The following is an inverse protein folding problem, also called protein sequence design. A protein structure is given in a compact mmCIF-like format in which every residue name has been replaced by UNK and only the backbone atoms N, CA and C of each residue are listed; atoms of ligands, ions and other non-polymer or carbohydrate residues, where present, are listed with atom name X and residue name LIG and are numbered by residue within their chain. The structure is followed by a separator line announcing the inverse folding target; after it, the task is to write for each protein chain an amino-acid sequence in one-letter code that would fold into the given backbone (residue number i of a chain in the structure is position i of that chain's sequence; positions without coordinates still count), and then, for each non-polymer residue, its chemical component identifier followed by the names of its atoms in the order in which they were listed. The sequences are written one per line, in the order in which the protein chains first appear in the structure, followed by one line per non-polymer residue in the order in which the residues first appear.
data_IF_954889586506
#
_entry.id   IF_954889586506
#
_cell.length_a   1.000
_cell.length_b   1.000
_cell.length_c   1.000
_cell.angle_alpha   90.00
_cell.angle_beta   90.00
_cell.angle_gamma   90.00
#
_symmetry.space_group_name_H-M   'P 1'
#
loop_
_entity.id
_entity.type
_entity.pdbx_description
1 polymer ?
#
# COMPACT_ATOMS: atom_id res chain seq x y z
N UNK A 1 -57.99 -5.73 18.10
CA UNK A 1 -56.74 -5.54 17.40
C UNK A 1 -55.84 -4.50 17.73
N UNK A 2 -55.04 -4.13 18.33
CA UNK A 2 -54.05 -3.08 18.42
C UNK A 2 -53.78 -2.64 17.48
N UNK A 3 -54.09 -1.12 17.22
CA UNK A 3 -53.42 -0.43 16.08
C UNK A 3 -52.03 0.06 16.22
N UNK A 4 -50.76 -0.76 15.45
CA UNK A 4 -49.54 -0.80 16.06
C UNK A 4 -49.16 0.62 15.04
N UNK A 5 -48.90 1.64 15.81
CA UNK A 5 -48.61 2.99 15.28
C UNK A 5 -47.31 2.63 14.52
N UNK A 6 -47.07 2.79 12.95
CA UNK A 6 -46.25 2.81 12.32
C UNK A 6 -45.09 3.57 13.26
N UNK A 7 -44.17 2.87 14.04
CA UNK A 7 -42.93 3.99 14.69
C UNK A 7 -42.12 4.25 13.47
N UNK A 8 -41.86 5.41 13.20
CA UNK A 8 -40.32 5.80 12.53
C UNK A 8 -39.03 5.11 12.97
N UNK A 9 -38.41 4.09 12.79
CA UNK A 9 -37.38 3.67 13.40
C UNK A 9 -35.92 4.43 12.80
N UNK A 10 -35.58 5.58 13.54
CA UNK A 10 -34.29 6.14 13.46
C UNK A 10 -32.87 5.09 13.36
N UNK A 11 -32.25 5.40 12.51
CA UNK A 11 -31.07 4.26 12.79
C UNK A 11 -30.00 4.50 13.71
N UNK A 12 -30.56 5.49 14.79
CA UNK A 12 -29.95 5.43 16.01
C UNK A 12 -31.16 4.49 17.02
N UNK A 13 -32.15 4.46 17.06
CA UNK A 13 -32.82 3.10 17.80
C UNK A 13 -32.57 1.57 17.45
N UNK A 14 -32.24 1.80 15.77
CA UNK A 14 -31.52 0.96 15.60
C UNK A 14 -30.26 0.28 15.93
N UNK A 15 -29.61 0.99 16.02
CA UNK A 15 -28.13 1.23 16.91
C UNK A 15 -28.12 0.21 18.08
N UNK A 16 -29.24 0.88 19.28
CA UNK A 16 -29.22 0.67 20.14
C UNK A 16 -29.89 -0.60 20.70
N UNK A 17 -30.87 -1.15 19.63
CA UNK A 17 -31.56 -2.41 20.28
C UNK A 17 -30.66 -3.54 19.29
N UNK A 18 -29.89 -3.87 18.65
CA UNK A 18 -28.73 -4.57 18.21
C UNK A 18 -28.35 -5.55 19.31
N UNK A 19 -28.61 -6.17 19.86
CA UNK A 19 -28.34 -7.22 21.00
C UNK A 19 -28.13 -8.59 19.78
N UNK A 20 -27.51 -9.57 20.45
CA UNK A 20 -27.72 -10.80 19.61
C UNK A 20 -28.95 -11.48 19.32
N UNK A 21 -30.34 -11.05 20.29
CA UNK A 21 -31.43 -11.60 20.13
C UNK A 21 -32.31 -10.52 19.64
N UNK A 22 -31.83 -9.83 19.08
CA UNK A 22 -32.96 -8.32 17.90
C UNK A 22 -33.22 -9.36 17.13
N UNK A 23 -34.68 -9.15 16.78
CA UNK A 23 -35.70 -10.06 15.84
C UNK A 23 -36.13 -9.05 14.74
N UNK A 24 -35.53 -9.03 13.53
CA UNK A 24 -36.21 -7.65 12.65
C UNK A 24 -37.37 -8.38 11.85
N UNK A 25 -38.75 -7.13 11.78
CA UNK A 25 -39.65 -7.79 11.09
C UNK A 25 -39.94 -7.02 9.69
N UNK A 26 -39.61 -7.96 8.47
CA UNK A 26 -39.54 -7.06 7.08
C UNK A 26 -40.96 -7.61 6.66
N UNK A 27 -41.95 -6.66 5.99
CA UNK A 27 -42.80 -6.57 5.38
C UNK A 27 -42.63 -7.32 4.19
N UNK A 28 -43.33 -8.42 4.16
CA UNK A 28 -42.92 -8.93 2.18
C UNK A 28 -44.57 -9.05 1.99
N UNK A 29 -45.27 -7.97 1.00
CA UNK A 29 -46.72 -7.88 0.53
C UNK A 29 -47.43 -8.17 1.76
N UNK A 30 -47.60 -7.71 3.37
CA UNK A 30 -48.09 -7.65 4.09
C UNK A 30 -48.28 -9.02 5.04
N UNK A 31 -47.48 -9.87 4.57
CA UNK A 31 -47.18 -10.62 5.84
C UNK A 31 -45.93 -10.27 6.44
N UNK A 32 -45.79 -10.49 7.93
CA UNK A 32 -44.32 -9.95 8.89
C UNK A 32 -44.13 -11.61 8.74
N UNK A 33 -42.91 -11.29 8.28
CA UNK A 33 -42.00 -12.31 8.18
C UNK A 33 -40.84 -12.23 9.37
N UNK A 34 -41.00 -13.10 10.17
CA UNK A 34 -39.88 -12.93 11.72
C UNK A 34 -38.24 -13.45 10.68
N UNK A 35 -37.69 -12.47 10.34
CA UNK A 35 -36.46 -13.07 10.03
C UNK A 35 -35.41 -12.81 11.20
N UNK A 36 -34.32 -14.01 11.86
CA UNK A 36 -33.10 -13.68 12.62
C UNK A 36 -32.29 -12.51 12.16
N UNK A 37 -31.51 -11.24 13.21
CA UNK A 37 -30.70 -10.66 12.87
C UNK A 37 -29.33 -11.54 11.94
N UNK A 38 -29.17 -12.55 12.22
CA UNK A 38 -28.53 -13.69 11.53
C UNK A 38 -28.34 -13.96 9.91
N UNK A 39 -30.20 -14.18 10.14
CA UNK A 39 -30.12 -14.59 8.19
C UNK A 39 -30.44 -13.22 7.66
N UNK A 40 -30.86 -11.83 7.78
CA UNK A 40 -30.40 -11.05 7.20
C UNK A 40 -28.59 -10.16 7.34
N UNK A 41 -27.98 -11.22 8.39
CA UNK A 41 -26.76 -10.64 8.08
C UNK A 41 -26.02 -11.96 7.43
N UNK A 42 -26.36 -12.79 6.72
CA UNK A 42 -25.79 -13.80 5.63
C UNK A 42 -26.10 -13.69 4.57
N UNK A 43 -27.07 -12.41 4.18
CA UNK A 43 -26.63 -11.49 2.78
C UNK A 43 -25.48 -10.84 2.98
N UNK A 44 -25.10 -10.13 4.31
CA UNK A 44 -23.64 -9.45 4.27
C UNK A 44 -22.71 -10.81 4.32
N UNK A 45 -22.90 -11.84 4.55
CA UNK A 45 -21.86 -12.45 4.96
C UNK A 45 -21.22 -13.39 3.44
N UNK A 46 -22.32 -13.65 2.57
CA UNK A 46 -21.70 -13.83 1.29
C UNK A 46 -20.90 -12.52 0.42
N UNK A 47 -21.33 -11.10 0.53
CA UNK A 47 -20.68 -10.36 0.41
C UNK A 47 -19.36 -10.06 1.36
N UNK A 48 -19.07 -10.27 2.48
CA UNK A 48 -17.84 -10.71 3.37
C UNK A 48 -16.96 -12.26 2.57
N UNK A 49 -17.46 -12.86 2.86
CA UNK A 49 -16.82 -14.30 2.43
C UNK A 49 -15.98 -13.89 0.72
N UNK A 50 -16.97 -12.75 -0.04
CA UNK A 50 -16.42 -12.65 -1.84
C UNK A 50 -15.15 -11.76 -1.37
N UNK A 51 -15.28 -10.52 -0.11
CA UNK A 51 -14.65 -9.04 -0.02
C UNK A 51 -14.05 -8.98 0.95
N UNK A 52 -14.22 -9.76 1.99
CA UNK A 52 -13.46 -9.71 3.72
C UNK A 52 -14.44 -8.45 4.57
N UNK A 53 -14.51 -8.81 5.80
CA UNK A 53 -15.22 -8.06 6.55
C UNK A 53 -14.88 -6.63 6.81
N UNK A 54 -13.78 -6.13 6.53
CA UNK A 54 -13.22 -4.76 6.58
C UNK A 54 -13.99 -4.17 5.77
N UNK A 55 -15.11 -4.61 4.81
CA UNK A 55 -14.93 -3.39 3.56
C UNK A 55 -16.40 -2.61 4.75
N UNK A 56 -17.62 -2.65 5.04
CA UNK A 56 -18.16 -1.67 6.00
C UNK A 56 -17.00 -0.38 6.44
N UNK A 57 -15.97 -0.80 6.78
CA UNK A 57 -15.31 0.15 7.75
C UNK A 57 -14.83 1.33 6.59
N UNK A 58 -14.76 0.70 5.45
CA UNK A 58 -13.92 1.57 4.44
C UNK A 58 -14.81 2.76 4.24
N UNK A 59 -16.04 2.77 4.71
CA UNK A 59 -17.29 3.67 4.71
C UNK A 59 -17.22 4.87 5.44
N UNK A 60 -16.03 4.81 6.40
CA UNK A 60 -16.09 5.58 7.64
C UNK A 60 -14.95 6.04 7.83
N UNK A 61 -14.62 7.68 7.19
CA UNK A 61 -13.71 8.34 8.34
C UNK A 61 -13.52 8.83 9.13
N UNK A 62 -12.74 8.51 10.20
CA UNK A 62 -12.47 9.25 11.84
C UNK A 62 -11.56 10.03 12.01
N UNK A 63 -10.03 9.37 11.59
CA UNK A 63 -9.02 10.01 11.91
C UNK A 63 -8.47 10.53 13.24
N UNK A 64 -8.88 9.94 14.25
CA UNK A 64 -8.45 9.09 15.39
C UNK A 64 -7.17 9.00 15.54
N UNK A 65 -6.71 9.30 16.62
CA UNK A 65 -4.93 9.11 17.24
C UNK A 65 -5.03 7.83 18.21
N UNK A 66 -4.66 6.90 17.35
CA UNK A 66 -4.29 5.40 18.38
C UNK A 66 -3.24 5.38 19.45
N UNK A 67 -1.98 6.49 18.92
CA UNK A 67 -0.65 5.98 19.68
C UNK A 67 -0.73 5.98 21.18
N UNK A 68 -1.33 6.29 21.88
CA UNK A 68 -2.12 5.80 23.17
C UNK A 68 -2.85 4.84 23.39
N UNK A 69 -3.59 4.46 22.34
CA UNK A 69 -5.02 3.77 22.90
C UNK A 69 -4.52 2.62 22.69
N UNK A 70 -4.13 1.99 21.42
CA UNK A 70 -3.92 0.86 21.31
C UNK A 70 -2.28 0.39 20.56
N UNK A 71 -1.90 -0.75 21.84
CA UNK A 71 -0.76 -1.19 21.11
C UNK A 71 -0.82 -1.93 19.76
N UNK A 72 0.32 -2.61 19.59
CA UNK A 72 0.08 -3.12 17.70
C UNK A 72 -0.80 -4.69 17.94
N UNK A 73 -0.56 -5.30 18.75
CA UNK A 73 -0.83 -6.01 19.09
C UNK A 73 -2.27 -6.28 19.49
N UNK A 74 -2.74 -5.53 19.86
CA UNK A 74 -4.28 -4.62 20.10
C UNK A 74 -4.53 -4.27 18.62
N UNK A 75 -4.44 -4.19 17.97
CA UNK A 75 -5.08 -3.36 16.34
C UNK A 75 -4.66 -4.51 15.69
N UNK A 76 -3.62 -5.18 15.44
CA UNK A 76 -3.14 -6.68 14.98
C UNK A 76 -4.92 -7.59 15.33
N UNK A 77 -4.87 -7.77 16.59
CA UNK A 77 -6.31 -8.74 16.99
C UNK A 77 -7.41 -8.38 16.79
N UNK A 78 -7.40 -7.12 16.39
CA UNK A 78 -8.98 -6.63 15.76
C UNK A 78 -9.31 -6.63 14.13
N UNK A 79 -7.83 -6.56 13.47
CA UNK A 79 -7.77 -7.26 12.37
C UNK A 79 -7.92 -8.61 11.99
N UNK A 80 -7.17 -9.41 12.84
CA UNK A 80 -6.93 -10.80 12.46
C UNK A 80 -7.94 -11.38 12.49
N UNK A 81 -8.74 -10.75 13.23
CA UNK A 81 -10.50 -11.82 14.17
C UNK A 81 -11.58 -11.66 12.95
N UNK A 82 -10.97 -10.61 12.14
CA UNK A 82 -12.08 -9.67 10.95
C UNK A 82 -13.13 -9.25 11.59
N UNK A 83 -12.78 -8.43 13.06
CA UNK A 83 -13.41 -7.85 13.51
C UNK A 83 -13.80 -6.08 12.91
N UNK A 84 -12.20 -5.37 12.61
CA UNK A 84 -11.70 -4.91 12.76
C UNK A 84 -12.36 -3.37 13.79
N UNK A 85 -12.58 -3.86 14.71
CA UNK A 85 -13.96 -2.81 16.03
C UNK A 85 -14.03 -1.85 15.84
N UNK A 86 -12.98 -1.19 17.00
CA UNK A 86 -13.06 0.38 16.72
C UNK A 86 -11.53 0.60 16.45
N UNK A 87 -11.76 0.34 14.19
CA UNK A 87 -10.66 1.01 13.88
C UNK A 87 -11.29 1.18 12.42
N UNK A 88 -10.98 2.36 11.88
CA UNK A 88 -11.53 3.48 10.80
C UNK A 88 -10.38 4.16 9.73
N UNK A 89 -10.77 3.89 8.60
CA UNK A 89 -10.27 4.84 7.34
C UNK A 89 -9.64 6.67 8.42
N UNK A 90 -8.39 6.72 7.90
CA UNK A 90 -7.91 7.72 8.95
C UNK A 90 -7.35 7.93 9.91
N UNK A 91 -8.18 6.74 11.07
CA UNK A 91 -7.12 6.82 12.19
C UNK A 91 -5.48 6.33 11.83
N UNK A 92 -4.62 6.52 12.29
CA UNK A 92 -3.45 6.82 12.97
C UNK A 92 -2.86 6.78 14.11
N UNK A 93 -1.43 6.32 13.97
CA UNK A 93 -0.85 5.64 15.09
C UNK A 93 0.90 6.18 14.95
N UNK A 94 1.94 6.64 15.71
CA UNK A 94 3.26 6.94 15.57
C UNK A 94 4.17 6.04 15.95
N UNK A 95 5.16 5.60 15.31
CA UNK A 95 6.12 4.88 16.01
C UNK A 95 7.77 5.37 15.21
N UNK A 96 8.56 5.09 16.02
CA UNK A 96 9.83 5.16 16.11
C UNK A 96 10.32 4.52 15.44
N UNK A 97 11.03 4.54 13.89
CA UNK A 97 11.29 3.49 12.86
C UNK A 97 12.71 3.75 13.13
N UNK A 98 13.96 2.88 13.50
CA UNK A 98 15.20 2.88 12.55
C UNK A 98 15.24 2.18 11.41
N UNK A 99 15.91 2.91 10.17
CA UNK A 99 16.25 1.45 9.16
C UNK A 99 17.46 2.18 8.76
N UNK A 100 18.42 0.74 8.57
CA UNK A 100 19.32 0.46 7.27
C UNK A 100 18.88 0.81 5.95
N UNK A 101 19.65 1.78 5.39
CA UNK A 101 19.16 2.07 3.79
C UNK A 101 20.20 2.17 3.67
N UNK A 102 19.98 1.08 2.30
CA UNK A 102 21.16 0.80 1.37
C UNK A 102 21.08 1.16 0.16
N UNK A 103 22.20 1.89 -0.70
CA UNK A 103 22.27 2.26 -1.80
C UNK A 103 22.93 2.06 -2.50
N UNK A 104 22.56 1.39 -4.00
CA UNK A 104 23.65 0.81 -4.73
C UNK A 104 24.66 2.29 -5.23
N UNK A 105 25.79 1.79 -4.55
CA UNK A 105 27.08 2.51 -5.44
C UNK A 105 26.95 2.72 -6.77
N UNK A 106 27.44 3.95 -7.48
CA UNK A 106 27.48 3.97 -8.74
C UNK A 106 28.86 4.87 -9.22
N UNK A 107 29.87 4.54 -7.96
CA UNK A 107 31.59 4.98 -8.35
C UNK A 107 31.83 4.15 -9.21
N UNK A 108 33.12 4.50 -9.20
CA UNK A 108 34.40 3.61 -9.95
C UNK A 108 35.31 3.58 -9.38
N UNK A 109 35.18 3.90 -7.99
CA UNK A 109 36.88 3.64 -6.92
C UNK A 109 35.72 3.67 -5.29
N UNK A 110 36.60 3.32 -4.62
CA UNK A 110 36.29 3.46 -3.47
C UNK A 110 36.61 4.81 -2.78
N UNK A 111 35.72 5.43 -1.84
CA UNK A 111 35.81 6.69 -1.55
C UNK A 111 36.62 6.50 -0.18
N UNK A 112 37.51 7.06 0.65
CA UNK A 112 37.96 7.17 2.06
C UNK A 112 37.52 7.49 2.97
N UNK A 113 36.95 6.98 4.09
CA UNK A 113 36.50 6.97 4.90
C UNK A 113 34.49 6.12 4.75
N UNK A 114 34.23 5.66 3.85
CA UNK A 114 32.84 5.34 3.18
C UNK A 114 33.30 3.64 3.65
N UNK A 115 32.03 3.10 4.40
CA UNK A 115 31.77 1.67 3.92
C UNK A 115 31.13 0.97 3.28
N UNK A 116 31.61 0.54 2.75
CA UNK A 116 30.73 -0.67 1.54
C UNK A 116 30.23 -1.91 1.34
N UNK A 117 28.99 -2.32 1.39
CA UNK A 117 28.22 -3.37 1.48
C UNK A 117 27.77 -4.31 0.20
N UNK A 118 28.26 -5.02 0.31
CA UNK A 118 27.74 -6.77 -0.85
C UNK A 118 26.47 -7.21 -0.45
N UNK A 119 25.41 -7.17 -1.27
CA UNK A 119 24.08 -7.71 -1.31
C UNK A 119 24.22 -9.60 -1.18
N UNK A 120 23.14 -10.53 -0.72
CA UNK A 120 22.88 -11.84 -0.94
C UNK A 120 21.74 -11.77 -0.46
N UNK A 121 21.40 -12.54 -0.78
CA UNK A 121 19.68 -13.51 -0.30
C UNK A 121 18.90 -13.89 -1.94
N UNK A 122 17.87 -14.64 -1.82
CA UNK A 122 17.58 -15.77 -2.82
C UNK A 122 16.78 -14.45 -3.58
N UNK A 123 15.88 -13.57 -2.95
CA UNK A 123 14.82 -12.23 -3.55
C UNK A 123 15.21 -11.12 -2.88
N UNK A 124 13.53 -10.62 -3.11
CA UNK A 124 13.78 -8.93 -2.68
C UNK A 124 13.26 -9.17 -1.12
N UNK A 125 12.74 -10.15 -0.73
CA UNK A 125 12.35 -9.91 0.61
C UNK A 125 13.28 -10.90 1.96
N UNK A 126 14.29 -11.21 1.11
CA UNK A 126 15.66 -11.51 1.99
C UNK A 126 16.64 -11.41 1.83
N UNK A 127 17.14 -10.34 1.37
CA UNK A 127 18.32 -9.40 0.94
C UNK A 127 18.74 -9.05 2.54
N UNK A 128 20.35 -9.67 2.32
CA UNK A 128 20.82 -9.18 3.50
C UNK A 128 22.33 -8.58 3.13
N UNK A 129 22.97 -7.84 3.88
CA UNK A 129 23.57 -6.77 3.17
C UNK A 129 25.15 -6.76 4.44
N UNK A 130 26.19 -7.50 3.63
CA UNK A 130 27.38 -7.62 4.47
C UNK A 130 28.59 -6.68 3.91
N UNK A 131 29.39 -6.16 5.08
CA UNK A 131 30.47 -4.98 5.10
C UNK A 131 31.27 -5.88 3.87
N UNK A 132 32.27 -5.17 3.12
CA UNK A 132 32.92 -5.53 1.93
C UNK A 132 33.98 -5.83 2.22
N UNK A 133 34.85 -7.08 2.48
CA UNK A 133 36.23 -7.35 2.18
C UNK A 133 37.24 -6.87 1.68
N UNK A 134 36.72 -6.20 0.68
CA UNK A 134 37.23 -5.75 -0.83
C UNK A 134 38.31 -4.52 -0.75
N UNK A 135 39.74 -4.68 -0.50
CA UNK A 135 40.38 -3.25 -0.43
C UNK A 135 39.96 -2.08 -1.83
N UNK A 136 39.53 -2.43 -2.81
CA UNK A 136 39.62 -1.73 -3.60
C UNK A 136 38.50 -1.98 -4.37
N UNK A 137 37.63 -0.94 -5.38
CA UNK A 137 36.13 -0.88 -6.20
C UNK A 137 36.64 -2.64 -7.34
N UNK A 138 35.59 -3.40 -7.15
CA UNK A 138 35.82 -4.44 -8.43
C UNK A 138 34.50 -4.11 -8.91
N UNK A 139 34.47 -3.97 -10.63
CA UNK A 139 33.57 -3.67 -11.22
C UNK A 139 32.71 -4.45 -11.59
N UNK A 140 33.27 -5.44 -11.56
CA UNK A 140 32.81 -7.03 -11.91
C UNK A 140 31.36 -7.33 -10.44
N UNK A 141 31.73 -6.43 -9.47
CA UNK A 141 31.06 -6.61 -8.54
C UNK A 141 29.47 -5.52 -8.08
N UNK A 142 28.91 -5.80 -7.58
CA UNK A 142 28.14 -4.63 -6.94
C UNK A 142 28.05 -4.20 -5.48
N UNK A 143 28.21 -2.89 -5.54
CA UNK A 143 28.59 -2.29 -3.78
C UNK A 143 27.04 -1.77 -3.65
N UNK A 144 26.99 -1.04 -2.29
CA UNK A 144 25.92 -0.68 -1.32
C UNK A 144 26.71 0.23 -0.08
N UNK A 145 26.38 1.85 0.34
CA UNK A 145 26.79 2.18 1.12
C UNK A 145 25.44 2.51 1.91
N UNK A 146 25.58 2.98 3.15
CA UNK A 146 24.30 2.44 4.05
C UNK A 146 24.62 3.70 4.89
N UNK A 147 22.90 4.32 5.04
CA UNK A 147 22.55 5.42 5.88
C UNK A 147 22.06 4.67 7.07
N UNK A 148 22.14 4.68 8.04
CA UNK A 148 21.12 4.67 9.70
C UNK A 148 20.43 5.91 9.48
N UNK A 149 19.00 5.51 9.53
CA UNK A 149 18.04 6.92 10.19
C UNK A 149 17.26 6.12 10.89
N UNK A 150 16.77 6.89 11.82
CA UNK A 150 15.68 6.95 13.20
C UNK A 150 14.93 7.99 12.96
N UNK A 151 13.62 8.35 12.76
CA UNK A 151 12.59 8.79 12.42
C UNK A 151 11.10 8.50 12.96
N UNK A 152 10.29 9.60 13.41
CA UNK A 152 8.83 9.30 13.71
C UNK A 152 8.29 9.08 12.55
N UNK A 153 7.86 7.97 12.50
CA UNK A 153 6.56 7.33 10.78
C UNK A 153 5.16 7.34 11.31
N UNK A 154 4.17 8.77 11.04
CA UNK A 154 2.93 7.91 11.34
C UNK A 154 2.09 7.58 10.53
N UNK A 155 1.82 6.09 11.04
CA UNK A 155 0.86 5.43 9.81
C UNK A 155 -0.64 5.58 9.97
N UNK A 156 -0.98 5.66 8.97
CA UNK A 156 -2.70 5.95 8.62
C UNK A 156 -3.44 4.67 7.99
N UNK A 157 -4.40 4.37 8.66
CA UNK A 157 -5.31 3.36 8.11
C UNK A 157 -6.33 3.74 6.66
N UNK A 158 -5.40 3.22 5.48
CA UNK A 158 -6.27 3.90 4.36
C UNK A 158 -7.02 3.00 3.89
N UNK A 159 -7.35 1.66 4.00
CA UNK A 159 -8.03 0.55 3.42
C UNK A 159 -8.07 -0.34 4.23
N UNK A 160 -9.46 -1.62 4.63
CA UNK A 160 -9.81 -2.73 5.44
C UNK A 160 -9.78 -4.05 4.11
N UNK A 161 -9.38 -4.86 4.15
CA UNK A 161 -9.38 -5.90 3.47
C UNK A 161 -9.40 -5.77 1.72
N UNK A 162 -8.59 -4.55 1.23
CA UNK A 162 -8.35 -4.28 0.53
C UNK A 162 -8.13 -5.36 -0.79
N UNK A 163 -7.05 -6.13 -0.89
CA UNK A 163 -6.46 -7.46 -0.89
C UNK A 163 -7.24 -8.41 -0.94
N UNK A 164 -8.23 -8.56 -0.25
CA UNK A 164 -9.09 -9.82 0.20
C UNK A 164 -9.39 -10.58 -1.24
N UNK A 165 -8.97 -11.93 -1.12
CA UNK A 165 -9.04 -12.65 -2.58
C UNK A 165 -8.50 -12.42 -4.07
N UNK A 166 -7.84 -11.57 -3.64
CA UNK A 166 -6.83 -10.96 -4.77
C UNK A 166 -5.61 -11.56 -5.07
N UNK A 167 -5.11 -11.56 -6.43
CA UNK A 167 -3.59 -12.42 -6.57
C UNK A 167 -4.39 -13.71 -7.21
N UNK A 168 -3.19 -14.37 -7.97
CA UNK A 168 -3.00 -15.45 -8.20
C UNK A 168 -3.31 -16.88 -7.57
N UNK A 169 -2.79 -16.11 -6.02
CA UNK A 169 -3.18 -17.19 -5.30
C UNK A 169 -3.76 -16.33 -4.17
N UNK A 170 -5.14 -16.18 -3.59
CA UNK A 170 -6.00 -15.80 -2.88
C UNK A 170 -5.70 -15.13 -1.79
N UNK A 171 -4.95 -13.69 -1.51
CA UNK A 171 -4.86 -13.46 0.25
C UNK A 171 -6.33 -13.76 0.45
N UNK A 172 -6.17 -14.48 1.71
CA UNK A 172 -7.29 -14.86 2.49
C UNK A 172 -7.22 -14.53 3.69
N UNK A 173 -6.15 -13.68 4.17
CA UNK A 173 -6.25 -13.49 5.31
C UNK A 173 -6.76 -11.80 5.74
N UNK A 174 -7.35 -11.22 6.91
CA UNK A 174 -8.10 -10.21 7.01
C UNK A 174 -6.44 -9.37 7.24
N UNK A 175 -6.52 -8.16 6.44
CA UNK A 175 -5.65 -7.06 6.98
C UNK A 175 -6.18 -5.69 6.20
N UNK A 176 -5.28 -4.88 7.20
CA UNK A 176 -5.16 -3.16 6.76
C UNK A 176 -4.21 -2.68 5.90
N UNK A 177 -4.42 -1.70 4.96
CA UNK A 177 -3.59 -0.99 4.84
C UNK A 177 -3.12 0.13 5.35
N UNK A 178 -2.06 0.55 5.66
CA UNK A 178 -1.65 1.38 6.37
C UNK A 178 -0.44 2.24 5.23
N UNK A 179 -0.60 3.80 5.38
CA UNK A 179 0.11 4.23 4.41
C UNK A 179 0.97 4.87 5.39
N UNK A 180 2.52 5.77 5.14
CA UNK A 180 2.71 7.20 6.04
C UNK A 180 1.81 8.26 5.82
N UNK A 181 1.54 8.68 6.93
CA UNK A 181 0.31 9.99 6.91
C UNK A 181 0.65 11.47 6.26
N UNK A 182 1.86 11.48 6.89
CA UNK A 182 2.82 13.21 6.90
C UNK A 182 3.65 12.74 5.59
N UNK A 183 4.57 12.77 5.71
CA UNK A 183 5.98 12.89 5.01
C UNK A 183 6.28 11.77 4.11
N UNK A 184 5.60 10.41 4.56
CA UNK A 184 6.39 9.38 4.21
C UNK A 184 7.56 9.07 5.10
N UNK A 185 8.53 7.84 4.26
CA UNK A 185 9.59 8.22 5.19
C UNK A 185 10.50 9.25 4.88
N UNK A 186 10.90 10.01 5.66
CA UNK A 186 11.51 11.16 5.77
C UNK A 186 12.86 11.44 4.66
N UNK A 187 13.24 10.20 4.42
CA UNK A 187 14.45 10.16 3.71
C UNK A 187 13.81 10.35 1.91
N UNK A 188 14.14 11.05 0.88
CA UNK A 188 13.60 11.05 -0.27
C UNK A 188 14.82 10.03 -0.86
N UNK A 189 14.43 9.40 -1.43
CA UNK A 189 15.04 8.42 -2.64
C UNK A 189 14.62 8.49 -4.16
N UNK A 190 15.54 7.65 -4.82
CA UNK A 190 15.48 7.77 -6.43
C UNK A 190 14.46 6.43 -6.50
N UNK A 191 13.21 6.68 -7.87
CA UNK A 191 13.63 5.13 -8.51
C UNK A 191 14.70 4.73 -8.50
N UNK A 192 15.47 5.22 -10.13
CA UNK A 192 16.42 4.65 -10.06
C UNK A 192 17.88 5.86 -10.70
N UNK A 193 19.03 5.19 -10.22
CA UNK A 193 20.05 6.19 -10.36
C UNK A 193 20.27 7.34 -11.35
N UNK A 194 19.66 6.66 -12.16
CA UNK A 194 19.66 7.83 -13.59
C UNK A 194 18.27 7.55 -14.25
N UNK A 195 17.95 8.79 -15.32
CA UNK A 195 16.63 8.96 -15.83
C UNK A 195 16.21 7.30 -16.68
N UNK A 196 15.75 6.19 -16.00
CA UNK A 196 15.90 5.05 -16.88
C UNK A 196 14.45 4.80 -16.03
N UNK A 197 13.67 3.64 -17.06
CA UNK A 197 12.05 2.83 -17.07
C UNK A 197 12.94 1.18 -17.31
N UNK A 198 13.79 1.39 -17.63
CA UNK A 198 14.35 0.07 -17.83
C UNK A 198 13.70 -0.71 -16.93
N UNK A 199 13.46 -2.06 -17.28
CA UNK A 199 13.15 -3.12 -16.49
C UNK A 199 12.11 -2.48 -15.28
N UNK A 200 10.83 -1.79 -15.66
CA UNK A 200 10.06 -1.27 -15.07
C UNK A 200 10.12 -1.30 -13.78
N UNK A 201 8.83 -0.98 -13.12
CA UNK A 201 8.89 -0.64 -11.54
C UNK A 201 9.37 -2.38 -10.83
N UNK A 202 9.52 -3.04 -11.24
CA UNK A 202 10.03 -4.28 -10.86
C UNK A 202 11.21 -4.54 -10.43
N UNK A 203 12.37 -4.13 -11.36
CA UNK A 203 13.32 -3.90 -11.27
C UNK A 203 14.13 -2.46 -10.78
N UNK A 204 13.35 -1.45 -10.72
CA UNK A 204 13.45 -0.10 -9.79
C UNK A 204 14.66 -0.26 -8.69
N UNK A 205 15.53 0.86 -8.47
CA UNK A 205 16.18 0.48 -7.28
C UNK A 205 15.41 0.72 -5.82
N UNK A 206 14.29 1.47 -6.29
CA UNK A 206 13.28 1.64 -5.58
C UNK A 206 12.88 0.69 -4.92
N UNK A 207 12.17 -0.74 -5.55
CA UNK A 207 11.41 -1.60 -5.17
C UNK A 207 12.37 -2.75 -4.58
N UNK A 208 14.04 -2.87 -5.76
CA UNK A 208 14.59 -3.82 -5.30
C UNK A 208 15.40 -3.63 -4.25
N UNK A 209 15.58 -2.20 -3.70
CA UNK A 209 16.77 -2.13 -2.61
C UNK A 209 15.86 -1.19 -1.25
N UNK A 210 15.26 -0.12 -2.14
CA UNK A 210 15.10 0.77 -1.31
C UNK A 210 14.11 0.36 -0.33
N UNK A 211 12.80 0.05 -0.86
CA UNK A 211 10.94 -0.90 0.07
C UNK A 211 11.37 -2.01 0.81
N UNK A 212 12.61 -2.98 0.60
CA UNK A 212 12.80 -4.14 0.96
C UNK A 212 13.92 -3.47 2.68
N UNK A 213 14.76 -2.30 2.64
CA UNK A 213 15.22 -1.68 3.72
C UNK A 213 14.30 -1.32 4.86
N UNK A 214 13.03 -0.47 4.10
CA UNK A 214 11.82 -0.24 5.07
C UNK A 214 11.17 -1.35 5.37
N UNK A 215 11.02 -2.14 4.86
CA UNK A 215 10.10 -3.43 5.04
C UNK A 215 10.79 -4.25 6.08
N UNK A 216 12.04 -4.31 6.36
CA UNK A 216 12.61 -5.13 7.35
C UNK A 216 12.20 -4.31 8.73
N UNK A 217 12.55 -3.15 8.61
CA UNK A 217 12.16 -1.82 9.72
C UNK A 217 11.14 -2.12 10.35
N UNK A 218 10.12 -2.20 9.31
CA UNK A 218 8.52 -2.44 9.58
C UNK A 218 7.78 -3.72 9.93
N UNK A 219 8.52 -4.70 9.62
CA UNK A 219 8.60 -5.98 10.41
C UNK A 219 8.81 -6.14 11.92
N UNK A 220 9.83 -5.56 12.06
CA UNK A 220 10.73 -5.17 14.11
C UNK A 220 9.39 -4.08 14.43
N UNK A 221 9.17 -3.32 14.11
CA UNK A 221 7.85 -2.03 14.46
C UNK A 221 6.42 -2.68 14.53
N UNK A 222 6.27 -3.52 13.48
CA UNK A 222 5.10 -3.97 13.68
C UNK A 222 5.09 -5.51 14.21
N UNK A 223 5.57 -5.89 15.09
CA UNK A 223 6.03 -7.51 15.39
C UNK A 223 5.94 -8.56 14.76
N UNK A 224 6.52 -8.23 13.94
CA UNK A 224 6.20 -9.31 12.48
C UNK A 224 4.97 -9.24 11.80
N UNK A 225 3.74 -8.66 12.10
CA UNK A 225 2.46 -8.48 11.66
C UNK A 225 2.31 -7.61 10.40
N UNK A 226 3.42 -7.77 9.42
CA UNK A 226 3.42 -7.36 8.11
C UNK A 226 3.31 -8.59 7.65
N UNK A 227 2.67 -8.17 6.10
CA UNK A 227 2.03 -8.67 5.46
C UNK A 227 2.95 -9.18 4.16
N UNK A 228 3.41 -9.85 3.04
CA UNK A 228 2.95 -9.82 2.06
C UNK A 228 2.29 -10.32 1.50
N UNK A 229 1.88 -9.82 -0.12
CA UNK A 229 0.61 -10.16 -1.01
C UNK A 229 1.13 -10.72 -2.49
N UNK A 230 0.74 -11.46 -2.89
CA UNK A 230 1.13 -11.40 -4.87
C UNK A 230 0.18 -10.47 -5.13
N UNK A 231 1.53 -10.02 -5.98
CA UNK A 231 0.68 -8.78 -6.96
C UNK A 231 1.17 -8.90 -8.57
N UNK A 232 0.90 -8.31 -9.41
CA UNK A 232 1.38 -8.20 -10.76
C UNK A 232 2.32 -7.26 -11.48
N UNK A 233 3.51 -7.03 -11.42
CA UNK A 233 4.50 -5.97 -11.93
C UNK A 233 4.98 -6.42 -13.04
N UNK A 234 4.99 -4.70 -13.84
CA UNK A 234 5.79 -4.92 -15.18
C UNK A 234 7.32 -4.81 -14.94
N UNK A 235 7.79 -5.59 -15.63
CA UNK A 235 9.45 -6.12 -15.16
C UNK A 235 10.36 -5.78 -16.20
N UNK A 236 9.59 -5.18 -17.78
CA UNK A 236 9.99 -4.85 -18.56
C UNK A 236 9.58 -3.53 -19.02
N UNK A 237 10.16 -2.31 -19.66
CA UNK A 237 9.13 -0.87 -20.41
C UNK A 237 10.56 -1.21 -21.72
N UNK A 238 9.81 -1.20 -22.41
CA UNK A 238 10.58 -1.25 -24.13
C UNK A 238 10.83 0.49 -23.85
N UNK A 239 12.60 0.97 -24.58
CA UNK A 239 13.11 2.04 -24.54
C UNK A 239 12.58 3.17 -25.74
N UNK A 240 12.22 2.52 -26.54
CA UNK A 240 11.37 3.36 -27.39
C UNK A 240 10.25 4.35 -26.93
N UNK A 241 9.87 5.38 -27.29
CA UNK A 241 9.31 6.69 -27.48
C UNK A 241 7.78 5.76 -27.63
N UNK A 242 7.27 6.12 -26.35
CA UNK A 242 5.57 5.55 -26.23
C UNK A 242 4.89 6.21 -27.04
N UNK A 243 4.09 6.01 -28.11
CA UNK A 243 3.55 6.23 -29.22
C UNK A 243 2.12 5.22 -28.99
N UNK A 244 0.80 6.79 -28.52
CA UNK A 244 -0.22 6.27 -28.86
C UNK A 244 -0.82 5.91 -30.06
N UNK A 245 -0.07 6.71 -31.43
CA UNK A 245 -0.76 6.57 -32.62
C UNK A 245 -0.14 5.16 -33.35
N UNK A 246 -1.02 4.91 -34.02
CA UNK A 246 -1.33 3.72 -34.67
C UNK A 246 -2.17 2.34 -33.93
N UNK A 247 -2.01 1.27 -34.43
CA UNK A 247 -2.33 -0.45 -33.64
C UNK A 247 -1.39 -0.61 -32.87
N UNK A 248 -0.33 -0.11 -32.34
CA UNK A 248 0.73 -1.08 -31.89
C UNK A 248 0.67 -0.11 -30.24
N UNK A 249 0.54 -0.16 -29.20
CA UNK A 249 1.53 0.63 -28.41
C UNK A 249 3.03 0.21 -28.26
N UNK A 250 3.57 1.08 -28.81
CA UNK A 250 5.14 1.55 -28.59
C UNK A 250 5.48 1.79 -27.58
N UNK A 251 6.59 1.18 -27.37
CA UNK A 251 7.21 1.28 -25.83
C UNK A 251 6.18 1.08 -24.62
N UNK A 252 5.52 -0.17 -24.98
CA UNK A 252 4.43 -0.76 -23.48
C UNK A 252 5.32 -1.50 -22.64
N UNK A 253 4.96 -2.11 -21.65
CA UNK A 253 5.25 -3.48 -21.05
C UNK A 253 4.99 -4.22 -21.84
N UNK A 254 6.51 -4.97 -22.26
CA UNK A 254 6.35 -6.21 -22.95
C UNK A 254 6.25 -7.18 -22.23
N UNK A 255 6.26 -7.14 -21.37
CA UNK A 255 6.48 -8.48 -20.34
C UNK A 255 6.08 -7.72 -18.46
N UNK A 256 5.69 -9.02 -17.99
CA UNK A 256 5.14 -8.80 -16.41
C UNK A 256 5.04 -9.92 -15.77
N UNK A 257 5.59 -9.70 -14.55
CA UNK A 257 5.40 -11.37 -13.63
C UNK A 257 4.66 -11.51 -12.28
N UNK A 258 3.98 -12.30 -11.58
CA UNK A 258 3.58 -12.36 -10.21
C UNK A 258 4.88 -12.68 -9.55
N UNK A 259 4.66 -11.81 -8.37
CA UNK A 259 5.76 -11.69 -7.39
C UNK A 259 5.10 -11.71 -6.10
N UNK A 260 6.09 -11.94 -5.13
CA UNK A 260 6.10 -12.01 -3.95
C UNK A 260 6.05 -10.51 -3.20
N UNK A 261 5.30 -9.63 -2.59
CA UNK A 261 6.27 -8.09 -1.95
C UNK A 261 5.45 -8.34 -0.63
N UNK A 262 6.14 -7.49 0.08
CA UNK A 262 6.16 -7.04 1.48
C UNK A 262 5.52 -5.35 1.47
N UNK A 263 6.46 -4.90 0.51
CA UNK A 263 6.06 -3.10 0.32
C UNK A 263 6.50 -2.71 -1.12
N UNK A 264 5.09 -2.15 -1.41
CA UNK A 264 4.81 -1.48 -2.48
C UNK A 264 4.54 -0.39 -2.79
N UNK A 265 4.85 0.85 -3.68
CA UNK A 265 4.29 2.34 -4.04
C UNK A 265 2.84 1.94 -4.55
N UNK A 266 2.23 3.16 -4.06
CA UNK A 266 0.71 3.38 -4.71
C UNK A 266 0.81 3.31 -6.54
N UNK A 267 -0.07 3.17 -6.86
CA UNK A 267 -0.32 3.69 -8.26
C UNK A 267 -1.21 4.75 -8.10
N UNK A 268 -1.16 5.72 -9.45
CA UNK A 268 -2.49 6.54 -9.27
C UNK A 268 -3.61 6.26 -9.71
N UNK A 269 -3.82 5.07 -9.79
CA UNK A 269 -5.35 4.46 -9.65
C UNK A 269 -5.53 4.41 -7.96
N UNK A 270 -4.64 3.60 -7.46
CA UNK A 270 -4.87 3.56 -5.86
C UNK A 270 -5.26 5.68 -5.31
N UNK A 271 -4.79 6.12 -6.41
CA UNK A 271 -4.52 7.56 -5.31
C UNK A 271 -5.75 8.07 -5.83
N UNK A 272 -6.01 8.32 -7.14
CA UNK A 272 -6.69 8.91 -7.85
C UNK A 272 -8.45 8.54 -8.81
N UNK A 273 -8.03 7.31 -8.43
CA UNK A 273 -9.06 6.38 -9.32
C UNK A 273 -9.01 6.25 -10.22
N UNK A 274 -8.04 6.87 -11.21
CA UNK A 274 -7.44 7.05 -12.61
C UNK A 274 -6.33 7.09 -13.07
N UNK A 275 -5.50 6.67 -14.60
CA UNK A 275 -4.83 6.81 -14.40
C UNK A 275 -5.11 8.55 -15.40
N UNK A 276 -3.44 8.98 -14.66
CA UNK A 276 -3.65 10.30 -15.04
C UNK A 276 -2.90 10.58 -16.08
N UNK A 277 -1.44 10.27 -15.74
CA UNK A 277 -0.26 10.33 -16.76
C UNK A 277 0.51 9.12 -17.12
N UNK A 278 0.38 7.88 -16.59
CA UNK A 278 0.24 6.32 -17.07
C UNK A 278 -0.57 5.95 -17.95
N UNK A 279 -0.16 5.34 -19.38
CA UNK A 279 -0.77 4.55 -20.25
C UNK A 279 -1.24 3.50 -19.50
N UNK A 280 -2.34 2.66 -20.44
CA UNK A 280 -2.70 0.89 -19.75
C UNK A 280 -1.17 0.29 -19.97
N UNK A 281 -0.37 0.58 -20.77
CA UNK A 281 0.33 -0.18 -21.63
C UNK A 281 1.77 -0.04 -20.69
N UNK A 282 1.73 0.46 -19.68
CA UNK A 282 2.74 0.70 -19.27
C UNK A 282 2.63 -0.06 -17.54
N UNK A 283 1.72 0.52 -17.10
CA UNK A 283 1.08 0.13 -15.60
C UNK A 283 0.26 -1.38 -15.82
N UNK A 284 0.72 -2.29 -15.62
CA UNK A 284 0.06 -3.59 -14.97
C UNK A 284 -0.20 -3.95 -13.54
N UNK A 285 -1.45 -4.53 -13.05
CA UNK A 285 -1.61 -4.64 -11.97
C UNK A 285 -3.25 -5.06 -11.91
N UNK A 286 -3.02 -5.53 -10.28
CA UNK A 286 -4.60 -5.72 -9.68
C UNK A 286 -5.21 -4.61 -9.14
N UNK A 287 -4.48 -3.13 -9.60
CA UNK A 287 -4.42 -2.09 -8.49
C UNK A 287 -5.34 -0.96 -9.45
N UNK A 288 -6.77 -1.69 -9.87
CA UNK A 288 -7.23 -0.75 -10.03
C UNK A 288 -8.59 0.20 -9.21
N UNK A 289 -8.52 -0.13 -8.25
CA UNK A 289 -9.58 0.69 -7.54
C UNK A 289 -8.94 1.95 -6.22
N UNK A 290 -9.26 2.96 -6.27
CA UNK A 290 -8.82 4.22 -5.22
C UNK A 290 -8.91 3.61 -4.26
N UNK A 291 -8.20 3.49 -3.10
CA UNK A 291 -7.66 3.91 -1.91
C UNK A 291 -8.96 3.99 -1.11
N UNK A 292 -9.61 3.04 -0.34
CA UNK A 292 -11.29 4.49 -0.01
C UNK A 292 -10.87 5.73 0.88
N UNK A 293 -9.46 5.78 1.78
CA UNK A 293 -8.88 7.09 2.21
C UNK A 293 -8.92 8.46 1.39
N UNK A 294 -8.62 8.13 0.63
CA UNK A 294 -8.61 8.70 -0.88
C UNK A 294 -10.31 9.47 -1.47
N UNK A 295 -11.09 8.55 -0.85
CA UNK A 295 -12.33 9.40 -1.49
C UNK A 295 -12.67 10.57 -0.17
N UNK A 296 -12.32 10.35 0.76
CA UNK A 296 -12.37 11.30 1.73
C UNK A 296 -11.36 12.40 1.74
N UNK A 297 -9.90 12.35 1.46
CA UNK A 297 -9.25 13.48 1.86
C UNK A 297 -7.98 13.76 0.59
N UNK A 298 -7.79 14.67 0.59
CA UNK A 298 -6.70 15.10 -0.34
C UNK A 298 -5.55 14.08 -0.87
N UNK A 299 -4.37 13.19 -1.88
CA UNK A 299 -3.46 13.04 -1.89
C UNK A 299 -2.24 13.46 -1.29
N UNK A 300 -1.93 14.58 -0.98
CA UNK A 300 -0.91 14.62 -0.40
C UNK A 300 -1.07 14.86 1.05
N UNK A 301 -2.32 14.41 1.67
CA UNK A 301 -2.49 13.81 3.28
C UNK A 301 -2.16 15.39 3.78
N UNK A 302 -1.35 15.29 5.00
CA UNK A 302 -1.03 16.41 5.61
C UNK A 302 0.07 17.15 5.53
N UNK A 303 0.80 16.26 4.83
CA UNK A 303 2.57 17.04 4.46
C UNK A 303 2.45 17.84 3.42
N UNK A 304 1.73 17.79 2.52
CA UNK A 304 1.85 18.69 1.68
C UNK A 304 3.68 18.14 0.61
N UNK A 305 3.84 17.28 0.51
CA UNK A 305 5.18 16.58 -0.28
C UNK A 305 4.73 16.10 -0.87
N UNK A 306 5.52 15.77 -2.23
CA UNK A 306 6.03 14.90 -3.23
C UNK A 306 6.22 13.89 -2.67
N UNK A 307 5.77 12.63 -3.34
CA UNK A 307 5.50 11.36 -3.03
C UNK A 307 5.89 10.77 -4.40
N UNK A 308 6.40 9.35 -4.92
CA UNK A 308 6.65 8.52 -5.86
C UNK A 308 5.41 7.70 -5.50
N UNK A 309 5.40 7.48 -6.84
CA UNK A 309 3.91 6.46 -7.18
C UNK A 309 4.52 5.27 -8.27
N UNK A 310 4.43 4.28 -7.99
CA UNK A 310 5.05 3.57 -8.69
C UNK A 310 4.81 3.36 -10.50
N UNK A 311 3.71 3.89 -10.75
CA UNK A 311 3.16 4.08 -12.16
C UNK A 311 4.61 4.32 -13.23
N UNK A 312 4.21 3.84 -14.31
CA UNK A 312 5.25 4.14 -15.31
C UNK A 312 4.67 4.70 -15.97
N UNK A 313 5.27 6.57 -16.45
CA UNK A 313 4.82 7.20 -17.37
C UNK A 313 5.58 7.18 -18.97
N UNK A 314 6.83 7.01 -18.95
CA UNK A 314 7.71 6.85 -20.20
C UNK A 314 8.59 6.31 -19.71
N UNK A 315 9.94 6.04 -21.13
CA UNK A 315 10.80 5.61 -20.91
C UNK A 315 11.83 6.11 -19.98
N UNK A 316 11.80 7.21 -19.19
CA UNK A 316 12.51 7.53 -18.10
C UNK A 316 11.74 7.94 -17.36
N UNK A 317 10.72 8.15 -16.78
CA UNK A 317 10.38 8.64 -15.71
C UNK A 317 9.08 8.24 -15.14
N UNK A 318 8.42 7.97 -13.87
CA UNK A 318 7.45 7.16 -13.06
C UNK A 318 6.75 8.80 -12.64
N UNK A 319 5.56 8.07 -12.30
CA UNK A 319 4.19 9.38 -12.06
C UNK A 319 4.66 9.56 -10.34
N UNK A 320 4.48 10.98 -9.69
CA UNK A 320 4.19 11.09 -8.43
C UNK A 320 3.18 11.68 -8.43
N UNK A 321 2.84 11.96 -6.35
CA UNK A 321 1.89 12.76 -6.65
C UNK A 321 2.91 14.36 -5.96
N UNK A 322 2.50 15.61 -6.51
CA UNK A 322 2.58 16.44 -6.67
C UNK A 322 2.41 17.37 -5.07
N UNK A 323 2.84 18.15 -4.52
CA UNK A 323 2.84 19.03 -3.36
C UNK A 323 1.37 19.65 -3.06
N UNK A 324 0.35 19.63 -4.26
CA UNK A 324 -0.80 20.47 -4.53
C UNK A 324 -1.19 19.16 -4.38
N UNK A 325 -0.86 18.01 -4.56
CA UNK A 325 -2.36 16.66 -4.38
C UNK A 325 -2.69 16.52 -5.97
N UNK A 326 -2.16 17.43 -7.21
CA UNK A 326 -1.67 16.57 -8.23
C UNK A 326 -1.39 15.52 -9.08
N UNK A 327 -1.46 15.07 -9.97
CA UNK A 327 -0.61 13.74 -10.05
C UNK A 327 0.04 14.76 -11.19
N UNK A 328 1.58 13.92 -11.32
CA UNK A 328 2.44 14.39 -11.91
C UNK A 328 3.93 13.32 -12.76
N UNK A 329 4.44 13.80 -13.68
CA UNK A 329 5.42 12.52 -14.32
C UNK A 329 6.96 13.01 -14.14
N UNK A 330 7.89 12.64 -13.88
CA UNK A 330 9.04 12.93 -13.10
C UNK A 330 10.16 11.96 -13.89
N UNK A 331 11.36 12.46 -13.89
CA UNK A 331 12.29 11.30 -14.40
C UNK A 331 12.81 10.75 -12.81
N UNK A 332 13.06 9.47 -12.89
CA UNK A 332 13.31 8.48 -12.00
C UNK A 332 14.54 8.93 -11.75
N UNK A 333 15.42 9.72 -11.53
CA UNK A 333 16.59 9.94 -10.76
C UNK A 333 16.31 11.08 -10.31
N UNK A 334 15.58 11.45 -9.85
CA UNK A 334 14.36 12.43 -8.79
C UNK A 334 14.09 12.17 -7.65
N UNK A 335 14.07 12.82 -6.61
CA UNK A 335 14.89 12.25 -5.00
C UNK A 335 13.30 12.58 -4.97
N UNK A 336 12.54 11.85 -3.93
CA UNK A 336 11.34 12.24 -3.67
C UNK A 336 10.95 11.56 -2.31
N UNK A 337 9.63 11.83 -1.46
CA UNK A 337 9.26 10.67 -0.39
C UNK A 337 8.93 9.77 -0.52
N UNK A 338 8.99 8.68 -0.01
CA UNK A 338 8.80 7.07 -0.39
C UNK A 338 7.63 7.11 1.09
N UNK A 339 6.28 6.78 0.26
CA UNK A 339 5.11 6.14 0.73
C UNK A 339 4.58 5.28 0.50
N UNK A 340 5.33 3.96 0.68
CA UNK A 340 4.62 2.51 0.52
C UNK A 340 3.13 2.23 1.09
N UNK A 341 2.34 1.39 0.34
CA UNK A 341 1.85 0.43 0.71
C UNK A 341 2.09 -0.73 1.93
N UNK A 342 1.36 -0.66 3.14
CA UNK A 342 1.87 -1.51 3.94
C UNK A 342 0.72 -2.54 4.55
N UNK A 343 0.66 -3.46 4.07
CA UNK A 343 0.03 -4.70 4.83
C UNK A 343 -0.23 -5.24 6.14
N UNK A 344 -1.10 -4.88 7.08
CA UNK A 344 -0.81 -4.94 8.59
C UNK A 344 -2.44 -6.09 8.56
N UNK A 345 -1.46 -7.20 9.15
CA UNK A 345 -2.80 -8.08 9.17
C UNK A 345 -1.90 -9.86 10.09
#
# INVERSE_FOLDING_TARGET
MADLATKEITLVDLASAINSNAKIYIDNNGTFARANFDDVFKITNTFSILRGNGQPHNGIFRGKDLTNVYTVEQMYAMIHDGTFSDLFLGDYFTKSITTDIYTKFTGTAFESGITYYERSGADLNNWTYTETSDASYDSSKTYYTKLVKTENVTLMFAAFDYYYNCGDTALTTHHAILIPRNYGFATTSKMNPINTTVGGYYNSEMHQTTLPCYAKSLKTTLNNHLLSHRTILSNTVNTSTPSMAGAGFTGASTNWAWVTTELQLMTEQQVYGTRAWTSSAYDIGIDYRILPVFNFINPVLFGRTNFWLRSVVSSTGFARCGTYGGADGVGASGAYYVRPLILFG
#
